data_IF_633062226403
#
_entry.id   IF_633062226403
#
_cell.length_a   1.000
_cell.length_b   1.000
_cell.length_c   1.000
_cell.angle_alpha   90.00
_cell.angle_beta   90.00
_cell.angle_gamma   90.00
#
_symmetry.space_group_name_H-M   'P 1'
#
loop_
_entity.id
_entity.type
_entity.pdbx_description
1 polymer ?
#
# COMPACT_ATOMS: atom_id res chain seq x y z
N UNK A 1 20.15 24.94 -3.01
CA UNK A 1 19.30 24.88 -4.35
C UNK A 1 17.76 25.00 -3.76
N UNK A 2 16.89 26.03 -3.90
CA UNK A 2 15.66 26.25 -3.80
C UNK A 2 14.75 25.10 -4.40
N UNK A 3 14.44 24.22 -3.80
CA UNK A 3 13.65 23.05 -4.27
C UNK A 3 12.40 23.77 -4.89
N UNK A 4 11.85 23.36 -6.23
CA UNK A 4 10.84 24.24 -6.97
C UNK A 4 9.88 23.36 -6.10
N UNK A 5 8.11 23.92 -5.69
CA UNK A 5 7.37 23.37 -5.65
C UNK A 5 6.85 22.08 -6.88
N UNK A 6 6.58 21.35 -5.95
CA UNK A 6 5.82 20.38 -6.66
C UNK A 6 5.03 20.37 -6.83
N UNK A 7 4.74 20.69 -8.59
CA UNK A 7 3.33 20.76 -9.11
C UNK A 7 2.51 19.53 -10.32
N UNK A 8 3.49 18.28 -10.49
CA UNK A 8 3.04 16.99 -10.77
C UNK A 8 3.74 15.99 -9.88
N UNK A 9 2.93 15.06 -10.05
CA UNK A 9 3.86 13.81 -9.36
C UNK A 9 2.94 12.49 -9.76
N UNK A 10 3.69 11.68 -9.94
CA UNK A 10 3.23 9.97 -10.76
C UNK A 10 2.90 9.30 -9.64
N UNK A 11 2.02 8.38 -9.80
CA UNK A 11 1.77 7.42 -8.66
C UNK A 11 2.14 6.63 -9.57
N UNK A 12 3.26 6.01 -8.86
CA UNK A 12 4.12 4.75 -9.27
C UNK A 12 3.71 3.12 -9.52
N UNK A 13 2.57 2.97 -9.41
CA UNK A 13 1.73 1.67 -9.38
C UNK A 13 0.53 1.48 -10.49
N UNK A 14 1.10 0.24 -10.72
CA UNK A 14 -0.07 0.05 -11.85
C UNK A 14 -0.93 -1.16 -11.35
N UNK A 15 -1.23 -0.68 -10.41
CA UNK A 15 -2.40 -1.47 -9.51
C UNK A 15 -3.90 -0.73 -10.06
N UNK A 16 -4.65 -0.71 -9.80
CA UNK A 16 -5.70 0.13 -10.33
C UNK A 16 -6.12 0.12 -9.05
N UNK A 17 -6.56 -0.18 -8.48
CA UNK A 17 -6.76 -0.20 -6.68
C UNK A 17 -5.85 0.72 -6.04
N UNK A 18 -5.22 0.18 -6.35
CA UNK A 18 -3.95 1.04 -5.23
C UNK A 18 -3.75 2.37 -5.66
N UNK A 19 -4.33 2.59 -6.99
CA UNK A 19 -4.14 4.12 -8.05
C UNK A 19 -4.91 4.62 -7.33
N UNK A 20 -6.24 4.00 -6.99
CA UNK A 20 -7.55 4.64 -6.67
C UNK A 20 -7.51 5.47 -5.16
N UNK A 21 -7.10 4.73 -4.48
CA UNK A 21 -6.60 4.96 -3.14
C UNK A 21 -5.83 6.09 -2.91
N UNK A 22 -4.70 6.40 -3.94
CA UNK A 22 -3.49 6.95 -3.34
C UNK A 22 -4.07 8.22 -3.82
N UNK A 23 -4.37 8.15 -5.35
CA UNK A 23 -5.05 9.91 -5.68
C UNK A 23 -6.15 10.55 -5.05
N UNK A 24 -7.22 9.60 -4.25
CA UNK A 24 -8.32 10.16 -3.26
C UNK A 24 -7.59 10.70 -2.04
N UNK A 25 -6.46 9.60 -1.54
CA UNK A 25 -5.55 10.18 -0.39
C UNK A 25 -4.95 11.64 -0.90
N UNK A 26 -4.38 12.06 -1.54
CA UNK A 26 -3.80 13.35 -2.35
C UNK A 26 -4.50 13.92 -2.83
N UNK A 27 -5.76 13.89 -2.59
CA UNK A 27 -6.43 14.95 -3.35
C UNK A 27 -6.11 16.45 -1.99
N UNK A 28 -6.59 17.88 -3.01
CA UNK A 28 -6.56 18.86 -2.36
C UNK A 28 -5.33 18.99 -2.36
N UNK A 29 -4.14 18.52 -2.34
CA UNK A 29 -2.85 19.30 -2.49
C UNK A 29 -2.77 20.19 -3.39
N UNK A 30 -3.29 20.60 -4.45
CA UNK A 30 -2.95 21.14 -5.83
C UNK A 30 -2.03 21.16 -6.39
N UNK A 31 -1.60 19.51 -6.39
CA UNK A 31 -0.78 19.13 -7.34
C UNK A 31 -1.01 18.46 -8.10
N UNK A 32 -1.08 18.16 -9.40
CA UNK A 32 -1.64 17.63 -10.71
C UNK A 32 -0.98 16.10 -10.52
N UNK A 33 -2.02 14.77 -10.08
CA UNK A 33 -1.54 13.46 -9.58
C UNK A 33 -1.56 12.90 -11.47
N UNK A 34 -0.62 12.10 -11.64
CA UNK A 34 -0.49 11.83 -12.96
C UNK A 34 -0.09 10.03 -12.97
N UNK A 35 -0.94 9.07 -13.67
CA UNK A 35 -1.02 8.01 -13.62
C UNK A 35 -0.30 7.55 -14.17
N UNK A 36 0.60 6.09 -14.22
CA UNK A 36 1.69 5.13 -15.19
C UNK A 36 1.06 5.44 -16.92
N UNK A 37 -0.32 5.28 -16.50
CA UNK A 37 -1.16 4.88 -17.77
C UNK A 37 -0.76 6.12 -18.97
N UNK A 38 0.02 6.98 -18.53
CA UNK A 38 0.19 8.27 -19.23
C UNK A 38 1.81 8.00 -19.75
N UNK A 39 2.37 7.17 -19.17
CA UNK A 39 3.69 6.92 -19.06
C UNK A 39 4.19 4.82 -20.03
N UNK A 40 3.43 4.72 -21.09
CA UNK A 40 3.62 3.11 -21.43
C UNK A 40 4.83 2.90 -22.35
N UNK A 41 5.64 3.79 -22.13
CA UNK A 41 7.41 3.52 -21.78
C UNK A 41 8.03 3.32 -21.09
N UNK A 42 7.28 3.25 -19.83
CA UNK A 42 8.03 3.13 -18.35
C UNK A 42 7.66 1.47 -17.84
N UNK A 43 9.12 0.85 -18.26
CA UNK A 43 9.15 -0.16 -17.43
C UNK A 43 8.46 -0.90 -16.64
N UNK A 44 8.08 -1.96 -16.54
CA UNK A 44 6.75 -2.80 -14.90
C UNK A 44 8.52 -3.05 -14.14
N UNK A 45 8.58 -2.85 -12.66
CA UNK A 45 9.46 -2.69 -12.19
C UNK A 45 9.23 -3.70 -10.77
N UNK A 46 10.44 -4.63 -11.04
CA UNK A 46 10.28 -5.73 -10.37
C UNK A 46 10.35 -5.30 -8.88
N UNK A 47 9.30 -6.08 -8.30
CA UNK A 47 9.46 -5.96 -6.61
C UNK A 47 10.58 -7.47 -5.96
N UNK A 48 11.75 -7.18 -6.25
CA UNK A 48 12.57 -8.28 -5.63
C UNK A 48 12.90 -7.50 -4.52
N UNK A 49 12.72 -6.77 -3.63
CA UNK A 49 13.15 -6.47 -2.15
C UNK A 49 12.95 -6.84 -1.21
N UNK A 50 14.29 -7.52 -0.18
CA UNK A 50 13.49 -8.24 0.67
C UNK A 50 12.79 -7.08 1.82
N UNK A 51 12.49 -6.32 1.61
CA UNK A 51 11.52 -5.24 2.82
C UNK A 51 10.28 -4.50 2.03
N UNK A 52 9.40 -4.32 2.38
CA UNK A 52 8.28 -3.50 1.53
C UNK A 52 9.52 -2.09 1.57
N UNK A 53 10.05 -1.25 2.72
CA UNK A 53 10.92 -0.19 2.32
C UNK A 53 11.45 -0.08 0.71
N UNK A 54 12.14 -1.29 0.42
CA UNK A 54 13.63 -1.52 -0.52
C UNK A 54 12.18 -1.51 -2.09
N UNK A 55 10.90 -2.18 -1.82
CA UNK A 55 10.30 -2.14 -2.90
C UNK A 55 9.58 -0.73 -3.16
N UNK A 56 9.19 -0.11 -2.23
CA UNK A 56 8.62 1.38 -2.24
C UNK A 56 9.60 2.07 -2.87
N UNK A 57 11.05 2.30 -2.59
CA UNK A 57 12.02 3.25 -3.11
C UNK A 57 12.69 3.03 -4.42
N UNK A 58 12.44 1.31 -4.47
CA UNK A 58 12.84 1.07 -5.95
C UNK A 58 11.93 1.64 -7.27
N UNK A 59 10.59 1.12 -6.75
CA UNK A 59 9.76 1.73 -7.46
C UNK A 59 9.66 3.27 -8.04
N UNK A 60 9.92 3.82 -7.07
CA UNK A 60 9.82 5.41 -6.92
C UNK A 60 10.72 5.66 -7.73
N UNK A 61 11.87 5.70 -7.61
CA UNK A 61 13.07 5.91 -8.22
C UNK A 61 13.36 5.60 -9.35
N UNK A 62 12.50 4.71 -9.78
CA UNK A 62 12.65 3.93 -11.43
C UNK A 62 11.55 4.76 -12.18
N UNK A 63 9.97 4.80 -11.55
CA UNK A 63 9.32 6.15 -12.27
C UNK A 63 9.88 7.05 -12.24
N UNK A 64 10.72 7.76 -11.39
CA UNK A 64 10.93 9.37 -11.40
C UNK A 64 12.26 9.11 -12.13
N UNK A 65 13.02 8.65 -12.56
CA UNK A 65 14.16 8.71 -13.15
C UNK A 65 13.75 8.47 -14.89
N UNK A 66 12.49 7.72 -14.87
CA UNK A 66 12.14 7.44 -16.39
C UNK A 66 11.18 8.26 -16.67
N UNK A 67 9.98 9.10 -16.13
CA UNK A 67 9.26 10.11 -16.75
C UNK A 67 10.10 11.48 -15.99
N UNK A 68 11.04 11.40 -15.74
CA UNK A 68 11.80 12.52 -15.31
C UNK A 68 10.95 13.72 -14.23
N UNK A 69 9.82 13.78 -13.99
CA UNK A 69 9.03 13.88 -12.65
C UNK A 69 9.03 13.29 -11.54
N UNK A 70 9.03 14.04 -10.41
CA UNK A 70 8.69 13.30 -9.21
C UNK A 70 7.46 12.06 -9.19
N UNK A 71 8.18 11.36 -8.03
CA UNK A 71 7.14 10.35 -8.16
C UNK A 71 6.99 9.71 -6.72
N UNK A 72 5.42 9.07 -6.26
CA UNK A 72 5.18 8.30 -5.28
C UNK A 72 5.17 6.65 -5.50
N UNK A 73 5.47 5.86 -4.52
CA UNK A 73 5.26 4.54 -4.83
C UNK A 73 4.94 4.24 -3.54
N UNK A 74 3.95 2.83 -3.01
CA UNK A 74 3.50 2.76 -1.67
C UNK A 74 3.70 0.70 -1.87
N UNK A 75 4.56 0.18 -1.07
CA UNK A 75 4.77 -1.28 -0.38
C UNK A 75 3.78 -1.41 0.62
N UNK A 76 3.14 -2.68 0.27
CA UNK A 76 2.14 -3.27 2.00
C UNK A 76 2.78 -4.64 1.69
N UNK A 77 3.30 -4.92 2.97
CA UNK A 77 3.02 -6.19 3.74
C UNK A 77 1.82 -6.60 4.42
N UNK A 78 1.57 -7.57 5.07
CA UNK A 78 0.66 -8.04 5.83
C UNK A 78 1.62 -9.04 6.95
N UNK A 79 1.93 -8.93 8.16
CA UNK A 79 2.55 -9.91 8.85
C UNK A 79 1.56 -10.39 9.79
N UNK A 80 1.90 -12.05 9.62
CA UNK A 80 0.07 -12.22 10.90
C UNK A 80 1.20 -13.31 11.97
N UNK A 81 0.75 -13.26 13.13
CA UNK A 81 1.74 -13.44 14.67
C UNK A 81 1.87 -15.11 14.69
N UNK A 82 0.74 -15.42 14.31
CA UNK A 82 0.47 -17.32 14.41
C UNK A 82 1.82 -18.06 13.25
N UNK A 83 1.91 -17.03 12.03
CA UNK A 83 2.44 -17.61 10.72
C UNK A 83 4.16 -17.13 11.09
N UNK A 84 4.29 -16.62 12.20
CA UNK A 84 5.52 -15.88 12.02
C UNK A 84 5.80 -14.72 11.28
N UNK A 85 5.11 -13.84 10.93
CA UNK A 85 5.11 -12.85 10.04
C UNK A 85 4.90 -12.85 8.80
N UNK A 86 4.61 -14.10 8.44
CA UNK A 86 4.20 -14.07 6.86
C UNK A 86 2.73 -13.88 6.70
N UNK A 87 2.65 -13.49 5.83
CA UNK A 87 3.29 -13.58 4.56
C UNK A 87 4.22 -12.23 4.11
N UNK A 88 4.17 -11.05 5.08
CA UNK A 88 4.96 -10.10 4.46
C UNK A 88 5.12 -9.46 3.64
N UNK A 89 6.38 -8.78 3.33
CA UNK A 89 6.39 -8.28 1.66
C UNK A 89 5.79 -9.13 0.35
N UNK A 90 5.55 -10.16 0.88
CA UNK A 90 4.72 -11.48 -0.20
C UNK A 90 3.79 -11.51 -0.45
N UNK A 91 2.78 -10.85 0.47
CA UNK A 91 1.29 -10.92 0.78
C UNK A 91 1.05 -10.73 -0.70
N UNK A 92 1.33 -9.53 -1.67
CA UNK A 92 0.73 -9.58 -3.21
C UNK A 92 0.56 -10.96 -3.68
N UNK A 93 1.54 -11.69 -3.12
CA UNK A 93 1.88 -12.94 -4.73
C UNK A 93 1.97 -14.38 -4.13
N UNK A 94 1.33 -14.35 -2.08
CA UNK A 94 1.69 -15.36 -1.34
C UNK A 94 0.98 -16.50 -1.26
N UNK A 95 -0.26 -17.16 -2.99
CA UNK A 95 -0.35 -17.90 -3.36
C UNK A 95 0.14 -18.28 -4.50
N UNK A 96 0.90 -17.46 -4.87
CA UNK A 96 1.58 -18.06 -6.20
C UNK A 96 2.16 -16.60 -7.17
N UNK A 97 2.63 -16.05 -8.30
CA UNK A 97 2.89 -14.85 -8.89
C UNK A 97 1.75 -14.31 -9.61
N UNK A 98 0.76 -15.29 -9.97
CA UNK A 98 -0.44 -15.05 -10.99
C UNK A 98 -1.59 -15.09 -9.83
N UNK A 99 -1.30 -15.29 -8.64
CA UNK A 99 -2.80 -15.85 -7.77
C UNK A 99 -3.43 -13.99 -7.80
N UNK A 100 -4.97 -14.26 -7.43
CA UNK A 100 -5.86 -13.48 -7.24
C UNK A 100 -5.91 -13.31 -5.57
N UNK A 101 -6.39 -12.07 -6.02
CA UNK A 101 -6.83 -11.29 -4.04
C UNK A 101 -7.42 -12.61 -3.37
N UNK A 102 -8.85 -13.28 -4.05
CA UNK A 102 -9.13 -14.48 -3.26
C UNK A 102 -8.32 -15.66 -3.43
N UNK A 103 -7.52 -16.06 -3.91
CA UNK A 103 -6.25 -17.19 -3.39
C UNK A 103 -5.84 -16.78 -2.93
N UNK A 104 -5.14 -15.84 -2.28
CA UNK A 104 -4.30 -15.03 -1.42
C UNK A 104 -5.22 -15.25 0.02
N UNK A 105 -6.00 -14.75 0.30
CA UNK A 105 -7.01 -14.79 1.46
C UNK A 105 -7.65 -16.13 1.36
N UNK A 106 -7.50 -17.64 0.61
CA UNK A 106 -8.10 -18.84 0.61
C UNK A 106 -6.88 -19.48 1.15
N UNK A 107 -5.65 -19.03 0.76
CA UNK A 107 -4.33 -19.44 1.32
C UNK A 107 -4.60 -19.36 2.89
N UNK A 108 -4.51 -17.89 3.15
CA UNK A 108 -4.04 -17.21 4.44
C UNK A 108 -4.55 -18.37 5.30
N UNK A 109 -5.95 -18.34 4.77
CA UNK A 109 -7.19 -18.64 5.97
C UNK A 109 -6.82 -20.13 6.02
N UNK A 110 -6.45 -20.94 4.90
CA UNK A 110 -6.61 -22.65 5.04
C UNK A 110 -4.84 -22.98 6.12
N UNK A 111 -3.97 -21.86 6.03
CA UNK A 111 -2.93 -21.95 6.82
C UNK A 111 -3.25 -21.72 8.37
N UNK A 112 -4.20 -20.76 8.81
CA UNK A 112 -5.10 -20.74 10.05
C UNK A 112 -5.97 -21.57 10.27
N UNK A 113 -5.84 -22.45 9.84
CA UNK A 113 -7.12 -23.62 10.55
C UNK A 113 -6.58 -23.99 11.57
N UNK A 114 -7.30 -24.09 12.62
CA UNK A 114 -7.41 -24.60 13.89
C UNK A 114 -6.44 -23.72 14.59
N UNK A 115 -6.16 -22.47 14.15
CA UNK A 115 -5.54 -21.49 15.00
C UNK A 115 -7.09 -20.80 15.81
N UNK A 116 -6.70 -20.53 16.97
CA UNK A 116 -7.82 -19.92 17.47
C UNK A 116 -8.06 -18.09 17.16
N UNK A 117 -9.29 -17.86 17.26
CA UNK A 117 -9.58 -16.19 17.08
C UNK A 117 -8.53 -15.69 17.82
N UNK A 118 -8.11 -15.64 19.06
CA UNK A 118 -7.34 -14.85 20.14
C UNK A 118 -6.06 -14.59 19.55
N UNK A 119 -5.30 -15.65 18.65
CA UNK A 119 -3.74 -15.97 18.13
C UNK A 119 -4.03 -15.43 17.10
N UNK A 120 -5.00 -14.97 16.26
CA UNK A 120 -5.05 -14.28 14.84
C UNK A 120 -4.86 -13.06 14.26
N UNK A 121 -4.00 -12.78 15.31
CA UNK A 121 -3.35 -11.13 15.75
C UNK A 121 -2.46 -10.98 14.14
N UNK A 122 -2.86 -9.36 13.78
CA UNK A 122 -2.26 -9.02 12.35
C UNK A 122 -1.85 -7.78 12.03
N UNK A 123 -1.27 -7.23 11.36
CA UNK A 123 -0.69 -6.15 10.98
C UNK A 123 -0.44 -6.24 9.60
N UNK A 124 -1.52 -5.06 9.14
CA UNK A 124 -0.74 -4.52 7.93
C UNK A 124 0.57 -3.18 8.22
N UNK A 125 1.64 -3.15 7.30
CA UNK A 125 2.53 -2.54 7.33
C UNK A 125 2.23 -1.76 5.37
N UNK A 126 2.23 -0.40 5.34
CA UNK A 126 2.75 -0.09 4.40
C UNK A 126 3.56 1.12 4.52
N UNK A 127 4.85 1.36 3.54
CA UNK A 127 5.53 1.81 3.25
C UNK A 127 5.21 2.69 1.99
N UNK A 128 5.67 4.18 1.91
CA UNK A 128 5.79 4.71 0.74
C UNK A 128 6.86 5.55 0.76
N UNK A 129 7.17 5.86 -0.63
CA UNK A 129 8.39 6.38 -0.58
C UNK A 129 8.42 7.79 -2.29
N UNK A 130 8.59 8.57 -1.54
CA UNK A 130 8.48 9.46 -2.75
C UNK A 130 10.54 9.47 -2.96
N UNK A 131 10.29 9.93 -4.44
CA UNK A 131 11.29 10.12 -5.78
C UNK A 131 11.09 11.26 -6.29
N UNK A 132 12.87 12.29 -6.03
CA UNK A 132 12.95 13.16 -7.18
C UNK A 132 13.95 12.46 -8.18
N UNK A 133 13.61 13.42 -9.69
CA UNK A 133 14.47 13.01 -10.56
C UNK A 133 16.38 12.84 -10.12
N UNK A 134 16.44 14.18 -9.56
CA UNK A 134 17.56 14.70 -8.74
C UNK A 134 18.20 13.24 -7.76
N UNK A 135 17.24 12.12 -7.51
CA UNK A 135 17.99 11.18 -6.57
C UNK A 135 17.54 11.47 -4.96
N UNK A 136 17.09 12.47 -4.91
CA UNK A 136 16.24 12.63 -3.23
C UNK A 136 15.35 11.84 -3.06
N UNK A 137 15.31 11.13 -1.69
CA UNK A 137 14.25 10.37 -1.83
C UNK A 137 13.50 10.65 0.12
N UNK A 138 12.40 10.63 -0.28
CA UNK A 138 11.42 10.40 1.20
C UNK A 138 10.79 9.43 1.17
N UNK A 139 10.72 9.16 2.59
CA UNK A 139 9.97 7.33 3.25
C UNK A 139 9.09 7.80 4.33
N UNK A 140 8.09 7.15 4.52
CA UNK A 140 7.23 7.15 5.37
C UNK A 140 6.48 5.64 5.68
N UNK A 141 5.59 5.92 6.77
CA UNK A 141 5.40 4.46 7.22
C UNK A 141 4.06 5.00 7.99
N UNK A 142 2.84 3.45 7.24
CA UNK A 142 1.78 3.48 8.50
C UNK A 142 1.52 2.02 8.64
N UNK A 143 0.76 1.93 9.95
CA UNK A 143 0.74 0.85 10.16
C UNK A 143 -0.55 -0.07 11.01
N UNK A 144 -1.31 -0.63 10.90
CA UNK A 144 -3.21 -1.19 10.99
C UNK A 144 -2.72 -2.65 11.51
N UNK A 145 -3.05 -2.32 13.27
CA UNK A 145 -3.01 -3.47 14.13
C UNK A 145 -4.53 -3.74 14.23
N UNK A 146 -4.78 -5.30 13.83
CA UNK A 146 -6.23 -6.08 13.48
C UNK A 146 -5.74 -7.44 13.97
N UNK A 147 -6.98 -8.36 13.30
CA UNK A 147 -6.97 -9.79 13.76
C UNK A 147 -7.38 -10.72 12.15
N UNK A 148 -7.05 -11.39 11.79
CA UNK A 148 -7.35 -12.15 10.49
C UNK A 148 -9.00 -13.30 10.83
N UNK A 149 -10.28 -12.99 10.41
CA UNK A 149 -10.86 -13.71 10.08
C UNK A 149 -11.05 -15.09 10.09
N UNK A 150 -12.38 -15.58 10.78
CA UNK A 150 -12.57 -17.17 10.12
C UNK A 150 -12.45 -17.35 8.79
N UNK A 151 -13.33 -16.42 8.02
CA UNK A 151 -13.91 -16.69 7.02
C UNK A 151 -13.86 -14.99 6.37
N UNK A 152 -13.95 -15.18 5.19
CA UNK A 152 -14.42 -13.27 4.33
C UNK A 152 -15.63 -12.90 5.36
N UNK A 153 -15.29 -11.52 4.98
CA UNK A 153 -16.57 -10.56 5.44
C UNK A 153 -16.49 -9.62 5.03
N UNK A 154 -17.80 -9.03 4.15
CA UNK A 154 -18.26 -7.88 3.22
C UNK A 154 -17.63 -8.46 1.90
N UNK A 155 -17.53 -6.96 1.05
CA UNK A 155 -17.53 -7.53 -0.51
C UNK A 155 -16.30 -5.67 -1.14
N UNK A 156 -16.11 -4.99 -0.08
CA UNK A 156 -15.32 -3.66 -0.64
C UNK A 156 -14.28 -4.70 -0.71
N UNK A 157 -13.47 -3.06 -1.34
CA UNK A 157 -11.82 -2.69 -1.59
C UNK A 157 -11.38 -3.67 -2.21
N UNK A 158 -10.03 -4.13 -1.44
CA UNK A 158 -9.27 -5.13 -2.47
C UNK A 158 -8.57 -6.05 -1.63
N UNK A 159 -7.45 -6.70 -2.22
CA UNK A 159 -6.59 -7.78 -1.16
C UNK A 159 -7.02 -8.26 -0.05
N UNK A 160 -6.59 -8.40 1.25
CA UNK A 160 -6.87 -8.92 2.12
C UNK A 160 -8.04 -8.54 2.94
N UNK A 161 -8.63 -7.39 2.94
CA UNK A 161 -9.40 -6.90 3.36
C UNK A 161 -10.67 -7.42 3.69
N UNK A 162 -11.12 -8.96 2.90
CA UNK A 162 -12.53 -9.07 3.42
C UNK A 162 -12.05 -10.05 4.83
N UNK A 163 -10.79 -10.58 5.16
CA UNK A 163 -10.24 -11.39 6.26
C UNK A 163 -9.54 -10.43 7.19
N UNK A 164 -9.72 -9.22 7.00
CA UNK A 164 -8.98 -8.14 7.93
C UNK A 164 -9.65 -8.11 8.86
N UNK A 165 -9.63 -7.82 10.29
CA UNK A 165 -10.96 -7.47 10.67
C UNK A 165 -10.46 -6.28 12.13
N UNK A 166 -10.74 -5.41 11.77
CA UNK A 166 -10.15 -3.96 12.45
C UNK A 166 -10.95 -4.05 13.78
N UNK A 167 -10.45 -4.37 15.39
CA UNK A 167 -11.13 -4.82 16.36
C UNK A 167 -12.01 -3.48 17.02
N UNK A 168 -11.37 -2.88 16.51
CA UNK A 168 -12.05 -1.29 17.59
C UNK A 168 -13.54 -0.90 16.74
N UNK A 169 -14.08 -1.16 15.53
CA UNK A 169 -14.61 -0.96 14.69
C UNK A 169 -15.82 -2.68 14.54
N UNK A 170 -15.32 -3.69 15.05
CA UNK A 170 -15.90 -4.67 14.86
C UNK A 170 -16.44 -5.55 13.66
N UNK A 171 -15.73 -4.68 12.41
CA UNK A 171 -15.95 -4.81 11.36
C UNK A 171 -14.49 -5.84 10.22
N UNK A 172 -14.51 -5.92 9.33
CA UNK A 172 -13.59 -6.13 8.38
C UNK A 172 -13.52 -5.01 8.09
N UNK A 173 -12.25 -4.67 7.05
CA UNK A 173 -11.70 -3.93 6.23
C UNK A 173 -12.59 -3.25 4.94
N UNK A 174 -13.47 -4.76 4.30
CA UNK A 174 -14.15 -4.93 3.71
C UNK A 174 -15.73 -4.51 3.33
N UNK A 175 -16.16 -3.87 4.86
CA UNK A 175 -17.10 -3.50 5.53
C UNK A 175 -17.12 -2.10 5.44
N UNK A 176 -16.18 -1.66 5.45
CA UNK A 176 -15.69 -0.47 5.61
C UNK A 176 -16.16 0.48 4.14
N UNK A 177 -16.41 1.77 4.12
CA UNK A 177 -16.83 2.25 3.20
C UNK A 177 -15.06 2.88 2.84
N UNK A 178 -15.02 3.65 1.77
CA UNK A 178 -13.93 4.10 1.22
C UNK A 178 -13.24 5.28 2.06
N UNK A 179 -14.50 5.98 2.73
CA UNK A 179 -13.88 7.23 3.10
C UNK A 179 -13.61 6.52 4.92
N UNK A 180 -14.46 5.96 5.48
CA UNK A 180 -13.97 5.33 6.95
C UNK A 180 -12.45 4.39 6.64
N UNK A 181 -12.31 3.76 5.42
CA UNK A 181 -11.13 3.31 5.21
C UNK A 181 -10.15 4.00 4.96
N UNK A 182 -10.00 5.00 4.56
CA UNK A 182 -9.21 6.63 4.46
C UNK A 182 -8.77 7.29 5.79
N UNK A 183 -9.78 6.82 7.16
CA UNK A 183 -9.34 7.41 8.16
C UNK A 183 -8.12 6.57 9.14
N UNK A 184 -8.88 5.11 8.76
CA UNK A 184 -7.81 4.62 9.77
C UNK A 184 -6.65 3.46 9.59
N UNK A 185 -7.07 3.43 7.78
CA UNK A 185 -5.86 2.02 7.32
C UNK A 185 -4.35 2.69 7.13
N UNK A 186 -3.66 1.82 7.20
CA UNK A 186 -2.55 1.51 6.94
C UNK A 186 -1.16 2.19 6.05
N UNK A 187 -1.94 2.53 5.04
CA UNK A 187 -1.66 3.31 3.72
C UNK A 187 -2.19 4.61 4.04
N UNK A 188 -3.80 4.88 4.46
CA UNK A 188 -3.73 6.42 4.75
C UNK A 188 -2.86 7.02 5.83
N UNK A 189 -2.23 6.58 6.93
CA UNK A 189 -1.68 6.59 7.79
C UNK A 189 0.25 6.89 7.31
N UNK A 190 0.50 6.28 5.91
CA UNK A 190 1.37 6.24 5.50
C UNK A 190 1.67 7.62 4.54
N UNK A 191 0.46 7.67 3.69
CA UNK A 191 -0.03 9.36 3.13
C UNK A 191 -0.21 10.51 3.77
N UNK A 192 -0.87 10.90 4.66
CA UNK A 192 -0.69 11.72 5.87
C UNK A 192 0.63 12.24 5.41
N UNK A 193 1.29 11.55 6.18
CA UNK A 193 3.04 11.80 6.23
C UNK A 193 3.69 12.50 4.75
N UNK A 194 3.69 11.40 4.04
CA UNK A 194 3.09 12.08 2.50
C UNK A 194 2.69 13.59 2.48
N UNK A 195 1.54 13.79 2.62
CA UNK A 195 0.75 15.03 2.43
C UNK A 195 1.35 15.66 3.07
N UNK A 196 2.13 16.12 4.19
CA UNK A 196 2.00 16.88 5.39
C UNK A 196 3.45 17.51 4.76
N UNK A 197 4.87 16.08 4.29
CA UNK A 197 5.74 16.45 3.89
C UNK A 197 5.81 16.96 2.38
N UNK A 198 5.02 17.33 1.38
CA UNK A 198 4.57 17.68 0.38
C UNK A 198 4.11 19.23 0.68
N UNK A 199 3.31 18.95 1.68
CA UNK A 199 2.74 20.84 2.12
C UNK A 199 3.63 21.59 2.57
N UNK A 200 4.85 20.88 3.00
CA UNK A 200 6.04 21.12 3.78
C UNK A 200 6.92 22.31 2.62
N UNK A 201 6.83 21.74 1.49
CA UNK A 201 8.11 21.67 -0.08
C UNK A 201 7.50 23.18 -0.17
N UNK A 202 8.36 23.98 -0.93
CA UNK A 202 8.43 25.41 -0.84
C UNK A 202 7.63 25.41 -2.73
#
# INVERSE_FOLDING_TARGET
MTRESVKELVLATRNPDKGRELAALLEGLGIHIRTLAEFPAVPEVEEDGETCEANAIKKAREVARSTGLPSVADDTGLEVDALGGRPGVFAARYAGEHATYEDNCRKLLRELEGVPKQARHARFLTVAAIAFPGGDIHVTQGSLEGAIAEHPIGDRGFGYDPVFLVPEYGKSLAQLTIEEKNCISHRAKAFAQVRGWLERQP
#
